data_IF_859200174972
#
_entry.id   IF_859200174972
#
_cell.length_a   1.000
_cell.length_b   1.000
_cell.length_c   1.000
_cell.angle_alpha   90.00
_cell.angle_beta   90.00
_cell.angle_gamma   90.00
#
_symmetry.space_group_name_H-M   'P 1'
#
loop_
_entity.id
_entity.type
_entity.pdbx_description
1 polymer ?
#
# COMPACT_ATOMS: atom_id res chain seq x y z
N UNK A 1 -39.52 -18.56 -30.86
CA UNK A 1 -38.43 -17.58 -30.77
C UNK A 1 -38.33 -16.63 -31.65
N UNK A 2 -38.69 -15.37 -31.24
CA UNK A 2 -37.95 -14.36 -32.17
C UNK A 2 -36.52 -14.00 -31.47
N UNK A 3 -35.73 -13.90 -32.24
CA UNK A 3 -34.09 -13.62 -32.27
C UNK A 3 -34.40 -12.20 -32.55
N UNK A 4 -34.28 -11.24 -31.30
CA UNK A 4 -34.79 -9.95 -31.15
C UNK A 4 -32.95 -8.99 -31.80
N UNK A 5 -33.32 -9.53 -33.29
CA UNK A 5 -31.26 -8.93 -34.24
C UNK A 5 -31.61 -7.33 -33.44
N UNK A 6 -30.57 -7.13 -32.36
CA UNK A 6 -29.90 -6.22 -32.24
C UNK A 6 -30.13 -5.23 -33.37
N UNK A 7 -30.21 -4.14 -33.59
CA UNK A 7 -30.14 -2.80 -34.37
C UNK A 7 -29.15 -2.53 -34.54
N UNK A 8 -28.43 -2.26 -35.94
CA UNK A 8 -27.59 -2.18 -36.34
C UNK A 8 -26.75 -1.07 -35.30
N UNK A 9 -27.77 0.07 -34.89
CA UNK A 9 -26.52 1.09 -34.06
C UNK A 9 -26.60 0.73 -32.69
N UNK A 10 -27.06 -0.61 -31.91
CA UNK A 10 -26.85 -1.31 -30.74
C UNK A 10 -25.64 -2.46 -31.14
N UNK A 11 -25.65 -3.01 -32.36
CA UNK A 11 -24.64 -3.75 -32.46
C UNK A 11 -23.28 -3.46 -32.41
N UNK A 12 -23.19 -2.02 -33.28
CA UNK A 12 -22.02 -1.16 -33.41
C UNK A 12 -21.41 -0.83 -32.23
N UNK A 13 -22.13 -0.67 -30.77
CA UNK A 13 -21.73 -0.14 -29.92
C UNK A 13 -21.53 -1.02 -28.47
N UNK A 14 -22.38 -2.17 -28.62
CA UNK A 14 -21.49 -3.56 -28.29
C UNK A 14 -20.22 -4.43 -29.23
N UNK A 15 -19.56 -4.47 -30.03
CA UNK A 15 -18.82 -4.27 -30.60
C UNK A 15 -17.53 -3.40 -30.12
N UNK A 16 -18.12 -2.19 -30.29
CA UNK A 16 -17.04 -0.96 -29.50
C UNK A 16 -16.97 -1.84 -28.19
N UNK A 17 -17.55 -1.74 -27.34
CA UNK A 17 -17.82 -1.79 -26.23
C UNK A 17 -16.51 -3.23 -25.80
N UNK A 18 -17.10 -4.53 -26.43
CA UNK A 18 -15.97 -5.33 -26.23
C UNK A 18 -14.70 -5.12 -26.98
N UNK A 19 -14.62 -5.03 -27.72
CA UNK A 19 -13.52 -4.17 -28.52
C UNK A 19 -12.61 -3.32 -27.45
N UNK A 20 -13.05 -2.14 -26.68
CA UNK A 20 -12.42 -1.83 -25.69
C UNK A 20 -11.95 -2.52 -24.40
N UNK A 21 -13.13 -3.28 -24.28
CA UNK A 21 -12.94 -4.02 -22.93
C UNK A 21 -11.71 -5.23 -22.93
N UNK A 22 -11.64 -5.82 -24.26
CA UNK A 22 -10.88 -6.82 -24.49
C UNK A 22 -9.30 -6.50 -24.76
N UNK A 23 -9.32 -5.12 -25.56
CA UNK A 23 -7.73 -4.45 -25.39
C UNK A 23 -7.68 -4.13 -23.62
N UNK A 24 -8.92 -3.48 -22.74
CA UNK A 24 -7.80 -3.11 -21.37
C UNK A 24 -7.68 -4.50 -20.67
N UNK A 25 -8.14 -5.62 -21.15
CA UNK A 25 -7.80 -6.97 -20.80
C UNK A 25 -6.62 -7.38 -21.19
N UNK A 26 -6.24 -7.34 -22.55
CA UNK A 26 -5.28 -7.74 -22.92
C UNK A 26 -4.02 -6.76 -22.63
N UNK A 27 -4.40 -5.54 -22.16
CA UNK A 27 -3.13 -4.46 -21.15
C UNK A 27 -2.93 -5.21 -19.81
N UNK A 28 -3.89 -5.42 -19.36
CA UNK A 28 -3.98 -5.95 -17.64
C UNK A 28 -3.10 -6.65 -17.74
N UNK A 29 -3.14 -8.35 -18.52
CA UNK A 29 -2.97 -9.62 -18.50
C UNK A 29 -1.50 -9.79 -19.19
N UNK A 30 -0.88 -8.75 -19.66
CA UNK A 30 0.34 -8.57 -20.69
C UNK A 30 1.30 -7.85 -19.84
N UNK A 31 1.53 -9.11 -18.67
CA UNK A 31 2.95 -8.32 -17.67
C UNK A 31 4.33 -8.10 -18.46
N UNK A 32 4.41 -9.13 -19.48
CA UNK A 32 5.56 -8.43 -20.40
C UNK A 32 6.09 -7.29 -21.29
N UNK A 33 4.73 -6.84 -21.06
CA UNK A 33 4.56 -4.96 -21.64
C UNK A 33 5.61 -4.12 -20.89
N UNK A 34 6.51 -3.41 -20.72
CA UNK A 34 7.11 -2.61 -20.43
C UNK A 34 6.48 -1.55 -19.59
N UNK A 35 5.27 -1.34 -19.99
CA UNK A 35 4.16 -0.32 -19.19
C UNK A 35 3.37 -0.96 -18.21
N UNK A 36 3.88 -2.18 -18.17
CA UNK A 36 3.08 -3.30 -17.02
C UNK A 36 4.39 -3.85 -16.43
N UNK A 37 5.66 -4.10 -16.57
CA UNK A 37 6.42 -4.35 -15.80
C UNK A 37 7.14 -3.47 -14.84
N UNK A 38 6.60 -2.21 -14.72
CA UNK A 38 6.87 -1.03 -14.05
C UNK A 38 5.55 -0.86 -13.20
N UNK A 39 4.58 -1.64 -12.85
CA UNK A 39 3.71 -1.23 -12.87
C UNK A 39 2.99 -2.61 -11.60
N UNK A 40 3.77 -3.55 -11.75
CA UNK A 40 3.80 -4.66 -10.69
C UNK A 40 4.86 -4.26 -9.61
N UNK A 41 4.81 -4.66 -8.34
CA UNK A 41 5.86 -4.80 -6.97
C UNK A 41 6.87 -5.21 -7.42
N UNK A 42 7.61 -5.38 -7.31
CA UNK A 42 8.84 -5.97 -7.29
C UNK A 42 8.58 -6.95 -6.93
N UNK A 43 9.30 -8.16 -7.73
CA UNK A 43 9.01 -9.84 -7.60
C UNK A 43 9.55 -10.42 -6.48
N UNK A 44 10.75 -9.63 -5.94
CA UNK A 44 11.75 -10.30 -4.85
C UNK A 44 10.81 -9.15 -3.97
N UNK A 45 9.92 -8.42 -3.84
CA UNK A 45 9.42 -8.08 -2.29
C UNK A 45 9.08 -9.43 -1.42
N UNK A 46 8.84 -10.19 -1.67
CA UNK A 46 8.40 -11.94 -0.91
C UNK A 46 8.86 -12.32 -0.39
N UNK A 47 10.33 -12.26 -1.08
CA UNK A 47 11.75 -12.82 -0.62
C UNK A 47 12.16 -11.98 0.22
N UNK A 48 12.59 -11.22 0.44
CA UNK A 48 13.09 -9.72 0.93
C UNK A 48 12.29 -10.03 2.33
N UNK A 49 11.07 -10.37 2.79
CA UNK A 49 10.18 -10.48 4.29
C UNK A 49 11.10 -11.13 5.04
N UNK A 50 11.47 -10.31 6.58
CA UNK A 50 12.21 -11.14 7.20
C UNK A 50 10.60 -12.01 7.84
N UNK A 51 10.76 -13.34 8.90
CA UNK A 51 9.94 -14.25 8.98
C UNK A 51 9.28 -13.13 10.51
N UNK A 52 8.26 -12.95 10.57
CA UNK A 52 7.63 -11.94 11.63
C UNK A 52 6.23 -12.29 12.24
N UNK A 53 6.67 -13.58 12.56
CA UNK A 53 5.11 -14.24 13.03
C UNK A 53 4.41 -13.47 14.02
N UNK A 54 5.11 -12.92 14.97
CA UNK A 54 4.37 -11.99 16.05
C UNK A 54 3.27 -10.70 15.13
N UNK A 55 4.45 -10.11 14.66
CA UNK A 55 3.43 -8.94 14.28
C UNK A 55 2.53 -8.55 12.99
N UNK A 56 2.69 -10.67 11.95
CA UNK A 56 1.35 -10.52 11.31
C UNK A 56 0.55 -11.31 12.22
N UNK A 57 0.43 -11.55 13.36
CA UNK A 57 -0.27 -11.59 14.24
C UNK A 57 -1.44 -10.28 14.78
N UNK A 58 -0.54 -9.31 14.97
CA UNK A 58 -1.16 -7.90 15.94
C UNK A 58 -1.05 -6.45 15.15
N UNK A 59 0.23 -6.89 13.72
CA UNK A 59 -0.51 -5.46 12.72
C UNK A 59 -1.58 -6.46 11.56
N UNK A 60 -1.58 -5.01 10.85
CA UNK A 60 -1.90 -4.82 9.29
C UNK A 60 -1.11 -4.28 8.31
N UNK A 61 -0.79 -5.23 7.16
CA UNK A 61 0.51 -4.67 6.18
C UNK A 61 -0.54 -3.97 5.01
N UNK A 62 -0.44 -3.02 5.67
CA UNK A 62 -1.08 -1.70 4.65
C UNK A 62 -0.65 -1.74 2.81
N UNK A 63 0.29 -2.07 2.90
CA UNK A 63 1.36 -2.54 1.34
C UNK A 63 0.82 -3.66 1.04
N UNK A 64 -0.27 -4.39 1.05
CA UNK A 64 -0.76 -5.43 -0.01
C UNK A 64 -1.76 -5.24 -1.00
N UNK A 65 -1.76 -5.99 -2.19
CA UNK A 65 -2.73 -5.98 -2.76
C UNK A 65 -4.02 -5.89 -2.51
N UNK A 66 -4.09 -6.32 -1.85
CA UNK A 66 -5.54 -6.33 -0.97
C UNK A 66 -6.39 -5.26 -0.26
N UNK A 67 -5.73 -4.64 0.49
CA UNK A 67 -5.57 -3.29 1.04
C UNK A 67 -6.05 -2.62 -0.09
N UNK A 68 -4.28 -2.45 -1.06
CA UNK A 68 -4.41 -0.98 -1.83
C UNK A 68 -5.30 -1.28 -2.96
N UNK A 69 -6.16 -2.27 -2.92
CA UNK A 69 -7.32 -2.25 -4.26
C UNK A 69 -8.62 -1.04 -3.41
N UNK A 70 -8.77 -0.81 -2.31
CA UNK A 70 -9.83 -0.10 -1.99
C UNK A 70 -9.02 1.74 -1.75
N UNK A 71 -7.95 1.51 -1.97
CA UNK A 71 -7.24 3.71 -2.43
C UNK A 71 -7.39 3.64 -3.56
N UNK A 72 -8.34 4.39 -3.30
CA UNK A 72 -8.69 5.69 -4.56
C UNK A 72 -7.46 6.27 -5.08
N UNK A 73 -6.92 6.79 -6.43
CA UNK A 73 -5.87 7.71 -6.36
C UNK A 73 -6.00 9.06 -5.32
N UNK A 74 -4.68 9.08 -5.04
CA UNK A 74 -4.63 10.14 -3.78
C UNK A 74 -3.87 10.75 -4.71
N UNK A 75 -4.72 12.50 -4.53
CA UNK A 75 -4.36 13.81 -5.92
C UNK A 75 -3.79 15.04 -4.35
N UNK A 76 -2.66 15.27 -4.50
CA UNK A 76 -2.11 16.83 -3.60
C UNK A 76 -1.57 16.65 -2.67
N UNK A 77 -0.70 15.16 -2.18
CA UNK A 77 -0.05 15.03 -1.21
C UNK A 77 0.97 14.27 -1.84
N UNK A 78 1.73 14.80 -2.81
CA UNK A 78 3.30 14.67 -2.86
C UNK A 78 4.24 15.29 -2.18
N UNK A 79 4.08 16.30 -1.98
CA UNK A 79 5.65 16.95 -1.03
C UNK A 79 5.21 16.42 0.28
N UNK A 80 4.12 15.99 1.11
CA UNK A 80 4.37 16.23 2.48
C UNK A 80 4.78 14.03 2.46
N UNK A 81 4.52 13.23 1.28
CA UNK A 81 5.11 11.94 1.18
C UNK A 81 6.36 11.81 1.02
N UNK A 82 7.06 12.77 0.09
CA UNK A 82 8.61 12.76 -0.42
C UNK A 82 9.24 13.41 1.17
N UNK A 83 8.50 14.55 2.04
CA UNK A 83 9.41 14.54 3.30
C UNK A 83 9.79 13.63 4.15
N UNK A 84 8.50 12.60 3.95
CA UNK A 84 8.33 11.39 5.40
C UNK A 84 9.89 10.52 4.22
N UNK A 85 9.78 10.31 3.43
CA UNK A 85 10.68 9.10 2.66
C UNK A 85 11.88 10.15 2.93
N UNK A 86 12.31 11.25 2.95
CA UNK A 86 13.56 11.42 2.97
C UNK A 86 13.89 11.15 4.21
N UNK A 87 12.92 11.07 5.56
CA UNK A 87 12.90 11.20 6.98
C UNK A 87 13.22 9.74 7.14
N UNK A 88 12.39 8.57 6.54
CA UNK A 88 12.59 6.91 6.55
C UNK A 88 13.64 6.51 6.30
N UNK A 89 14.39 7.28 5.28
CA UNK A 89 15.49 6.84 4.71
C UNK A 89 17.29 7.04 5.42
N UNK A 90 17.10 8.03 6.51
CA UNK A 90 17.78 8.53 7.47
C UNK A 90 18.79 7.37 7.87
N UNK A 91 19.51 7.35 8.42
CA UNK A 91 20.48 5.99 9.10
C UNK A 91 20.15 6.46 10.90
N UNK A 92 19.91 7.27 10.87
CA UNK A 92 19.68 7.94 12.43
C UNK A 92 18.26 9.12 12.62
N UNK A 93 17.88 8.87 13.18
CA UNK A 93 16.81 9.33 13.76
C UNK A 93 15.45 9.75 12.37
N UNK A 94 15.24 8.20 12.04
CA UNK A 94 14.20 7.96 11.05
C UNK A 94 12.81 7.78 11.20
N UNK A 95 12.42 8.29 12.53
CA UNK A 95 11.26 8.04 13.04
C UNK A 95 10.44 9.61 12.63
N UNK A 96 9.00 9.62 12.55
CA UNK A 96 8.00 10.22 11.79
C UNK A 96 6.93 10.41 12.20
N UNK A 97 6.45 11.83 13.08
CA UNK A 97 5.16 12.05 13.92
C UNK A 97 4.78 13.18 12.50
N UNK A 98 3.18 12.53 12.40
CA UNK A 98 2.47 13.43 11.39
C UNK A 98 1.36 13.88 12.59
N UNK A 99 1.31 15.66 12.39
CA UNK A 99 0.73 16.11 13.29
C UNK A 99 -0.39 16.93 12.67
N UNK A 100 -1.56 17.33 12.72
CA UNK A 100 -2.99 17.80 12.10
C UNK A 100 -4.33 17.71 12.50
N UNK A 101 -5.03 18.31 12.18
CA UNK A 101 -6.70 18.17 13.23
C UNK A 101 -7.28 16.83 12.48
N UNK A 102 -8.15 16.10 13.01
CA UNK A 102 -9.02 15.11 12.30
C UNK A 102 -9.67 15.70 11.44
N UNK A 103 -9.66 14.70 10.07
CA UNK A 103 -10.30 15.09 9.08
C UNK A 103 -9.38 15.72 8.01
N UNK A 104 -7.90 16.14 8.22
CA UNK A 104 -7.10 16.49 7.47
C UNK A 104 -5.97 15.16 6.67
N UNK A 105 -6.78 14.15 6.39
CA UNK A 105 -6.11 13.15 5.51
C UNK A 105 -4.90 12.47 6.03
N UNK A 106 -4.74 12.73 7.62
CA UNK A 106 -3.14 12.20 8.03
C UNK A 106 -3.16 10.20 7.74
N UNK A 107 -4.33 9.75 7.45
CA UNK A 107 -4.25 8.06 6.97
C UNK A 107 -3.93 8.31 5.32
N UNK A 108 -4.72 9.15 4.67
CA UNK A 108 -4.69 9.47 3.49
C UNK A 108 -2.99 9.48 3.19
N UNK A 109 -2.25 10.09 3.16
CA UNK A 109 -0.99 10.27 3.31
C UNK A 109 -0.08 8.96 3.84
N UNK A 110 -0.42 7.94 4.96
CA UNK A 110 0.36 6.88 5.06
C UNK A 110 -0.25 5.86 3.79
N UNK A 111 -1.49 5.82 3.66
CA UNK A 111 -2.08 5.21 2.06
C UNK A 111 -1.50 5.33 0.41
N UNK A 112 -1.48 6.34 0.64
CA UNK A 112 -0.40 6.92 -0.43
C UNK A 112 1.39 6.40 -0.21
N UNK A 113 1.68 6.78 0.82
CA UNK A 113 3.61 6.11 0.94
C UNK A 113 3.12 4.67 0.99
N UNK A 114 2.40 3.96 1.26
CA UNK A 114 2.35 2.59 1.45
C UNK A 114 2.26 2.10 -0.35
N UNK A 115 1.54 2.58 -1.21
CA UNK A 115 0.94 2.68 -2.48
C UNK A 115 1.98 2.89 -3.43
N UNK A 116 3.09 4.15 -3.11
CA UNK A 116 4.17 4.29 -3.45
C UNK A 116 4.96 2.97 -3.43
N UNK A 117 5.35 2.87 -2.20
CA UNK A 117 6.15 1.29 -1.40
C UNK A 117 6.02 0.12 -2.45
N UNK A 118 4.22 -0.30 -2.62
CA UNK A 118 4.29 -1.43 -3.27
C UNK A 118 4.03 -1.11 -4.70
N UNK A 119 4.18 -0.08 -5.11
CA UNK A 119 4.32 0.06 -6.73
C UNK A 119 5.79 0.22 -6.82
N UNK A 120 6.57 0.46 -6.18
CA UNK A 120 8.01 0.08 -6.25
C UNK A 120 8.35 1.84 -6.29
N UNK A 121 7.43 2.81 -6.51
CA UNK A 121 7.76 4.40 -7.13
C UNK A 121 8.55 5.19 -5.95
N UNK A 122 9.42 4.49 -4.61
CA UNK A 122 9.80 5.24 -3.70
C UNK A 122 11.55 5.33 -4.06
N UNK A 123 12.11 5.69 -3.25
CA UNK A 123 13.42 5.40 -3.08
C UNK A 123 13.94 3.76 -2.83
N UNK A 124 14.78 3.47 -3.51
CA UNK A 124 15.85 2.22 -3.22
C UNK A 124 15.65 1.73 -1.86
N UNK A 125 15.66 2.59 -0.90
CA UNK A 125 15.97 2.05 0.71
C UNK A 125 14.63 1.16 0.88
N UNK A 126 13.44 2.01 1.12
CA UNK A 126 12.28 1.85 1.06
C UNK A 126 11.06 0.75 0.21
N UNK A 127 11.60 0.77 -1.28
CA UNK A 127 11.14 -0.28 -2.03
C UNK A 127 10.94 -1.61 -1.59
N UNK A 128 11.14 -2.05 -0.29
CA UNK A 128 10.83 -3.83 -0.07
C UNK A 128 10.95 -3.82 1.36
N UNK A 129 10.34 -2.29 1.89
CA UNK A 129 9.97 -2.22 3.41
C UNK A 129 8.35 -2.50 3.21
N UNK A 130 7.67 -3.22 4.34
CA UNK A 130 6.50 -2.99 4.76
C UNK A 130 5.95 -2.20 5.65
N UNK A 131 4.97 -1.77 5.62
CA UNK A 131 4.25 -0.59 6.54
C UNK A 131 3.61 -1.43 7.22
N UNK A 132 3.64 -2.04 8.32
CA UNK A 132 2.46 -2.38 9.34
C UNK A 132 1.95 -1.56 10.35
N UNK A 133 0.47 -1.54 10.25
CA UNK A 133 -0.63 -0.99 11.16
C UNK A 133 -0.42 -1.89 12.75
N UNK A 134 -0.06 -1.08 13.77
CA UNK A 134 0.17 -1.82 14.84
C UNK A 134 -1.39 -1.76 15.24
N UNK A 135 -2.35 -3.15 15.62
CA UNK A 135 -3.22 -2.97 17.01
C UNK A 135 -3.09 -2.39 17.98
N UNK A 136 -2.97 -1.34 18.26
CA UNK A 136 -2.23 -1.23 19.87
C UNK A 136 -3.08 -1.51 20.71
N UNK A 137 -4.22 -1.53 20.97
CA UNK A 137 -5.43 -1.90 21.70
C UNK A 137 -4.81 -3.24 22.12
N UNK A 138 -5.16 -4.42 21.36
CA UNK A 138 -4.54 -5.46 21.78
C UNK A 138 -2.94 -5.87 22.27
N UNK A 139 -2.30 -5.28 21.60
CA UNK A 139 -0.87 -5.33 21.89
C UNK A 139 -0.45 -4.98 23.71
N UNK A 140 -0.90 -3.57 24.03
CA UNK A 140 -1.33 -2.97 25.24
C UNK A 140 -2.13 -3.75 25.91
N UNK A 141 -3.02 -4.46 26.10
CA UNK A 141 -3.60 -5.20 26.57
C UNK A 141 -2.83 -7.02 26.93
N UNK A 142 -2.19 -7.08 26.43
CA UNK A 142 -1.32 -8.54 26.05
C UNK A 142 0.10 -8.10 26.78
N UNK A 143 0.35 -6.94 26.62
CA UNK A 143 1.47 -6.57 27.26
C UNK A 143 3.05 -6.78 26.13
N UNK A 144 2.56 -6.92 24.94
CA UNK A 144 3.88 -7.59 24.14
C UNK A 144 4.74 -6.55 23.33
N UNK A 145 4.38 -5.50 23.50
CA UNK A 145 4.72 -4.29 22.87
C UNK A 145 6.24 -3.85 22.70
N UNK A 146 7.27 -4.69 23.17
CA UNK A 146 8.70 -4.95 23.64
C UNK A 146 9.08 -6.29 23.11
N UNK A 147 8.09 -7.06 23.05
CA UNK A 147 8.84 -8.31 21.85
C UNK A 147 8.51 -7.80 20.21
N UNK A 148 7.35 -7.39 20.03
CA UNK A 148 7.09 -6.89 18.67
C UNK A 148 7.96 -5.69 18.04
N UNK A 149 9.17 -4.99 18.85
CA UNK A 149 9.83 -4.10 18.63
C UNK A 149 10.99 -4.90 18.24
N UNK A 150 11.23 -5.70 18.96
CA UNK A 150 12.33 -6.48 18.66
C UNK A 150 12.75 -7.24 17.89
N UNK A 151 11.49 -7.72 17.17
CA UNK A 151 10.66 -8.84 16.16
C UNK A 151 11.06 -7.78 14.63
N UNK A 152 10.43 -6.37 14.60
CA UNK A 152 10.85 -5.68 13.91
C UNK A 152 12.46 -4.99 13.92
N UNK A 153 12.76 -4.75 14.61
CA UNK A 153 14.34 -4.38 14.63
C UNK A 153 15.14 -5.49 14.21
N UNK A 154 14.17 -6.87 14.25
CA UNK A 154 15.22 -8.20 13.66
C UNK A 154 14.95 -7.97 12.31
N UNK A 155 13.52 -7.61 12.19
CA UNK A 155 13.56 -7.73 10.27
C UNK A 155 14.27 -7.13 9.49
N UNK A 156 14.24 -5.37 9.86
CA UNK A 156 14.57 -4.59 9.26
C UNK A 156 14.75 -3.96 8.40
N UNK A 157 13.28 -4.56 7.96
CA UNK A 157 12.63 -4.16 6.71
C UNK A 157 11.04 -3.71 7.00
N UNK A 158 10.97 -3.43 8.51
CA UNK A 158 9.91 -2.83 8.78
C UNK A 158 9.51 -0.99 9.27
N UNK A 159 8.58 -0.54 8.74
CA UNK A 159 7.80 0.82 9.14
C UNK A 159 6.57 0.49 9.99
N UNK A 160 6.81 0.68 11.35
CA UNK A 160 5.65 0.52 12.28
C UNK A 160 4.70 1.67 12.43
N UNK A 161 3.78 1.53 12.26
CA UNK A 161 2.45 2.58 12.05
C UNK A 161 2.01 2.42 13.14
N UNK A 162 1.90 3.22 13.97
CA UNK A 162 0.97 3.70 15.06
C UNK A 162 0.00 4.48 15.06
N UNK A 163 -1.59 4.53 14.91
CA UNK A 163 -2.47 5.46 15.07
C UNK A 163 -2.93 5.93 16.31
N UNK A 164 -3.33 7.16 16.20
CA UNK A 164 -3.57 8.29 17.63
C UNK A 164 -3.02 8.16 18.40
N UNK A 165 -1.43 8.02 18.30
CA UNK A 165 -0.80 7.95 19.74
C UNK A 165 -1.02 8.74 20.51
N UNK A 166 -1.34 9.71 20.75
CA UNK A 166 -1.92 10.49 22.05
C UNK A 166 -2.90 9.76 22.68
N UNK A 167 -3.46 9.01 22.45
CA UNK A 167 -4.48 7.85 23.04
C UNK A 167 -3.55 7.08 24.58
N UNK A 168 -2.20 6.67 23.84
CA UNK A 168 -1.39 5.43 24.59
C UNK A 168 -0.53 6.58 24.89
N UNK A 169 -0.32 7.94 25.33
CA UNK A 169 1.25 8.30 26.19
C UNK A 169 0.44 9.00 27.55
N UNK A 170 -1.23 8.37 27.66
CA UNK A 170 -1.15 8.78 28.87
C UNK A 170 -1.29 7.74 29.91
#
# INVERSE_FOLDING_TARGET
IETHLLDEDNRFFVENWFEKYYQQHLEKVSWWKLTNLFSYPPLARDWAVGYTPMLDQYATDLATSIYLHHIKNIVDREKEIEEIEQILTKSIENNVIIVGEEGVGKHTIIDALAKKIYLGKTNIHLMYRRILKLNMERVLREKIFEDLLEEAQQAKNIILFIDNLDKYLN
#
